data_IF_287377065180
#
_entry.id   IF_287377065180
#
_cell.length_a   1.000
_cell.length_b   1.000
_cell.length_c   1.000
_cell.angle_alpha   90.00
_cell.angle_beta   90.00
_cell.angle_gamma   90.00
#
_symmetry.space_group_name_H-M   'P 1'
#
loop_
_entity.id
_entity.type
_entity.pdbx_description
1 polymer ?
#
# COMPACT_ATOMS: atom_id res chain seq x y z
N UNK A 1 -8.49 -17.38 -11.95
CA UNK A 1 -8.71 -16.67 -10.88
C UNK A 1 -7.50 -16.82 -9.43
N UNK A 2 -6.61 -16.05 -9.28
CA UNK A 2 -5.63 -16.96 -8.36
C UNK A 2 -5.39 -16.06 -7.21
N UNK A 3 -6.39 -16.51 -6.07
CA UNK A 3 -6.36 -16.20 -4.97
C UNK A 3 -5.60 -15.99 -3.63
N UNK A 4 -5.44 -15.82 -2.70
CA UNK A 4 -5.21 -16.19 -1.08
C UNK A 4 -5.62 -17.58 -0.92
N UNK A 5 -4.45 -18.00 -0.91
CA UNK A 5 -4.31 -19.90 -0.38
C UNK A 5 -5.12 -19.92 0.80
N UNK A 6 -6.01 -20.73 1.29
CA UNK A 6 -6.20 -20.98 2.48
C UNK A 6 -5.90 -22.28 2.86
N UNK A 7 -5.86 -22.64 4.29
CA UNK A 7 -5.94 -23.57 4.49
C UNK A 7 -3.98 -24.58 4.91
N UNK A 8 -3.30 -23.99 4.49
CA UNK A 8 -2.17 -23.97 3.77
C UNK A 8 -0.81 -24.45 4.92
N UNK A 9 -0.96 -23.32 6.24
CA UNK A 9 -0.05 -23.29 6.94
C UNK A 9 0.18 -24.56 8.28
N UNK A 10 0.80 -25.64 8.25
CA UNK A 10 0.72 -25.95 9.37
C UNK A 10 1.04 -25.22 10.41
N UNK A 11 0.65 -25.33 12.07
CA UNK A 11 1.03 -25.17 13.09
C UNK A 11 1.38 -26.25 14.54
N UNK A 12 2.94 -25.72 14.77
CA UNK A 12 3.42 -27.08 15.09
C UNK A 12 4.25 -26.04 16.74
N UNK A 13 3.70 -26.58 17.97
CA UNK A 13 5.37 -25.86 19.06
C UNK A 13 5.33 -24.40 18.99
N UNK A 14 4.08 -23.59 18.36
CA UNK A 14 4.44 -22.26 18.24
C UNK A 14 5.22 -21.60 17.07
N UNK A 15 5.95 -23.00 16.20
CA UNK A 15 6.14 -22.28 14.41
C UNK A 15 5.08 -22.67 13.56
N UNK A 16 4.84 -21.79 12.73
CA UNK A 16 4.20 -21.62 11.62
C UNK A 16 4.68 -22.27 10.35
N UNK A 17 4.82 -23.06 9.93
CA UNK A 17 5.33 -23.66 8.32
C UNK A 17 4.69 -23.76 7.27
N UNK A 18 5.33 -22.88 6.59
CA UNK A 18 4.59 -23.13 4.90
C UNK A 18 5.02 -24.11 3.94
N UNK A 19 6.18 -25.09 4.76
CA UNK A 19 6.90 -26.25 4.23
C UNK A 19 7.82 -26.61 5.23
N UNK A 20 8.66 -27.90 4.91
CA UNK A 20 9.52 -28.47 5.72
C UNK A 20 10.40 -27.71 6.16
N UNK A 21 11.18 -26.55 4.75
CA UNK A 21 12.25 -25.66 5.32
C UNK A 21 11.71 -23.79 5.86
N UNK A 22 10.49 -23.85 5.00
CA UNK A 22 10.05 -22.25 5.45
C UNK A 22 9.04 -22.52 6.74
N UNK A 23 9.47 -21.69 7.39
CA UNK A 23 8.38 -21.50 8.91
C UNK A 23 9.07 -19.94 9.82
N UNK A 24 7.72 -19.46 10.10
CA UNK A 24 7.95 -17.99 10.85
C UNK A 24 7.27 -18.62 12.39
N UNK A 25 7.49 -17.24 12.79
CA UNK A 25 6.86 -17.14 14.73
C UNK A 25 6.24 -15.73 14.76
N UNK A 26 5.42 -15.51 15.12
CA UNK A 26 4.74 -14.41 15.52
C UNK A 26 4.38 -13.70 16.95
N UNK A 27 4.82 -13.04 17.37
CA UNK A 27 4.15 -12.11 18.80
C UNK A 27 2.81 -12.38 18.68
N UNK A 28 1.73 -12.79 18.70
CA UNK A 28 0.36 -12.77 18.17
C UNK A 28 -0.10 -11.23 19.41
N UNK A 29 0.37 -11.30 20.32
CA UNK A 29 0.11 -9.97 21.47
C UNK A 29 0.32 -8.66 20.89
N UNK A 30 1.77 -8.76 20.43
CA UNK A 30 2.48 -7.40 20.30
C UNK A 30 1.85 -7.18 18.98
N UNK A 31 1.73 -7.80 17.74
CA UNK A 31 1.08 -7.59 16.55
C UNK A 31 -0.71 -7.25 17.14
N UNK A 32 -1.11 -7.35 17.93
CA UNK A 32 -2.88 -7.27 18.15
C UNK A 32 -2.87 -5.60 18.43
N UNK A 33 -1.75 -5.79 19.43
CA UNK A 33 -1.71 -4.33 20.45
C UNK A 33 -1.43 -2.70 19.60
N UNK A 34 -0.56 -3.57 18.35
CA UNK A 34 -0.36 -2.66 17.11
C UNK A 34 -1.33 -2.19 16.30
N UNK A 35 -1.73 -3.24 15.75
CA UNK A 35 -2.76 -3.38 15.16
C UNK A 35 -4.19 -2.48 15.47
N UNK A 36 -4.32 -2.77 16.86
CA UNK A 36 -5.05 -1.72 17.99
C UNK A 36 -4.87 -0.09 17.72
N UNK A 37 -3.34 0.13 17.52
CA UNK A 37 -3.55 1.24 17.30
C UNK A 37 -4.11 2.33 16.42
N UNK A 38 -4.70 1.65 15.06
CA UNK A 38 -5.35 2.02 13.99
C UNK A 38 -7.02 2.40 14.42
N UNK A 39 -7.47 3.33 14.51
CA UNK A 39 -8.21 4.24 14.46
C UNK A 39 -9.35 4.27 13.09
N UNK A 40 -10.43 3.74 13.76
CA UNK A 40 -11.50 3.49 12.40
C UNK A 40 -13.08 4.41 12.34
N UNK A 41 -13.35 4.44 11.57
CA UNK A 41 -12.91 4.17 9.69
C UNK A 41 -11.48 4.63 9.38
N UNK A 42 -11.00 3.64 8.51
CA UNK A 42 -9.77 4.03 8.10
C UNK A 42 -9.39 3.60 6.68
N UNK A 43 -8.47 4.59 5.64
CA UNK A 43 -8.32 4.27 4.59
C UNK A 43 -6.97 3.80 4.06
N UNK A 44 -6.42 2.45 3.22
CA UNK A 44 -5.33 2.31 2.88
C UNK A 44 -5.16 2.87 1.59
N UNK A 45 -4.19 3.44 1.51
CA UNK A 45 -3.49 4.25 0.49
C UNK A 45 -2.24 3.91 -0.03
N UNK A 46 -2.16 3.97 -1.68
CA UNK A 46 -0.77 4.17 -2.22
C UNK A 46 -0.71 5.34 -3.01
N UNK A 47 0.10 5.71 -3.56
CA UNK A 47 0.18 6.75 -5.00
C UNK A 47 1.48 6.24 -5.69
N UNK A 48 1.07 6.98 -6.79
CA UNK A 48 1.85 7.53 -7.80
C UNK A 48 2.08 8.55 -8.48
N UNK A 49 3.39 9.13 -8.20
CA UNK A 49 3.56 10.54 -8.46
C UNK A 49 4.68 10.93 -9.27
N UNK A 50 4.81 12.14 -9.75
CA UNK A 50 6.05 12.16 -10.79
C UNK A 50 6.41 14.07 -10.06
N UNK A 51 8.01 14.09 -10.01
CA UNK A 51 8.50 15.34 -9.56
C UNK A 51 9.56 15.64 -10.84
N UNK A 52 10.78 16.40 -9.94
CA UNK A 52 11.58 16.65 -10.99
C UNK A 52 12.91 15.57 -11.32
N UNK A 53 12.99 14.63 -10.15
CA UNK A 53 13.74 13.45 -10.96
C UNK A 53 13.32 12.31 -11.77
N UNK A 54 11.62 12.64 -12.32
CA UNK A 54 11.21 11.79 -13.66
C UNK A 54 11.32 12.87 -14.68
N UNK A 55 11.74 14.26 -14.61
CA UNK A 55 12.17 14.80 -16.09
C UNK A 55 13.61 14.51 -16.28
N UNK A 56 13.67 13.59 -17.13
CA UNK A 56 14.84 13.25 -18.21
C UNK A 56 14.99 14.22 -19.38
N UNK A 57 13.92 14.40 -20.11
CA UNK A 57 13.78 15.03 -21.27
C UNK A 57 13.81 16.72 -21.20
N UNK A 58 13.98 17.02 -19.81
CA UNK A 58 13.72 18.51 -19.34
C UNK A 58 12.78 18.82 -20.01
N UNK A 59 11.42 18.73 -19.91
CA UNK A 59 10.46 19.34 -20.80
C UNK A 59 9.80 20.56 -20.13
N UNK A 60 9.87 21.57 -21.04
CA UNK A 60 8.65 22.55 -21.00
C UNK A 60 7.54 22.03 -20.96
N UNK A 61 6.89 23.62 -20.56
CA UNK A 61 6.76 23.55 -19.07
C UNK A 61 6.75 22.46 -18.25
N UNK A 62 7.74 23.06 -16.88
CA UNK A 62 7.16 21.63 -15.72
C UNK A 62 5.85 22.26 -15.57
N UNK A 63 5.54 20.83 -14.97
CA UNK A 63 4.02 20.54 -13.94
C UNK A 63 4.55 20.90 -12.38
N UNK A 64 5.52 20.61 -12.18
CA UNK A 64 6.18 20.90 -10.35
C UNK A 64 6.84 22.29 -10.36
N UNK A 65 6.71 22.57 -9.17
CA UNK A 65 7.79 23.60 -8.39
C UNK A 65 8.12 23.38 -7.31
N UNK A 66 8.72 24.32 -6.95
CA UNK A 66 9.49 24.23 -5.37
C UNK A 66 8.26 24.35 -4.17
N UNK A 67 7.11 24.63 -4.23
CA UNK A 67 5.99 24.27 -3.54
C UNK A 67 4.85 23.30 -3.79
N UNK A 68 5.17 22.61 -5.07
CA UNK A 68 4.35 21.30 -5.46
C UNK A 68 5.20 20.34 -6.23
N UNK A 69 6.21 20.24 -5.41
CA UNK A 69 7.14 18.92 -5.74
C UNK A 69 6.77 17.38 -6.42
N UNK A 70 5.52 16.98 -5.45
CA UNK A 70 5.33 15.84 -5.89
C UNK A 70 3.90 15.71 -6.43
N UNK A 71 3.82 15.19 -7.36
CA UNK A 71 2.10 15.25 -8.32
C UNK A 71 1.41 14.11 -8.83
N UNK A 72 0.75 13.90 -7.51
CA UNK A 72 0.47 12.63 -7.91
C UNK A 72 -0.74 12.54 -8.98
N UNK A 73 -0.30 11.23 -9.79
CA UNK A 73 -1.56 11.44 -11.27
C UNK A 73 -2.58 9.91 -11.13
N UNK A 74 -1.69 8.90 -9.86
CA UNK A 74 -2.97 8.16 -9.64
C UNK A 74 -2.51 8.00 -8.14
N UNK A 75 -4.19 7.53 -8.09
CA UNK A 75 -4.22 7.39 -6.36
C UNK A 75 -5.07 5.78 -6.33
N UNK A 76 -4.79 4.78 -5.36
CA UNK A 76 -5.16 4.09 -5.09
C UNK A 76 -5.55 3.52 -3.97
N UNK A 77 -7.18 3.43 -3.19
CA UNK A 77 -7.25 3.58 -1.70
C UNK A 77 -8.46 2.26 -1.83
N UNK A 78 -8.12 1.66 -0.28
CA UNK A 78 -9.18 0.79 -0.11
C UNK A 78 -10.17 1.41 1.35
N UNK A 79 -11.60 1.61 1.50
CA UNK A 79 -12.31 2.07 3.00
C UNK A 79 -12.13 0.90 4.05
N UNK A 80 -12.02 1.18 5.01
CA UNK A 80 -12.54 -0.01 5.77
C UNK A 80 -13.25 0.72 7.38
N UNK A 81 -14.31 0.13 7.48
CA UNK A 81 -14.85 0.08 9.31
C UNK A 81 -13.98 -0.32 10.33
N UNK A 82 -13.92 -1.04 10.13
CA UNK A 82 -12.54 -2.10 11.29
C UNK A 82 -12.43 -3.40 10.76
N UNK A 83 -11.18 -3.95 11.29
CA UNK A 83 -10.18 -5.10 10.68
C UNK A 83 -11.46 -6.10 10.52
N UNK A 84 -12.36 -6.62 10.87
CA UNK A 84 -13.05 -7.70 10.94
C UNK A 84 -13.47 -7.38 9.34
N UNK A 85 -14.15 -6.60 8.45
CA UNK A 85 -14.49 -5.78 7.09
C UNK A 85 -13.08 -6.47 6.18
N UNK A 86 -12.02 -6.04 6.69
CA UNK A 86 -10.98 -6.40 6.01
C UNK A 86 -11.17 -7.70 6.27
N UNK A 87 -10.70 -8.54 7.28
CA UNK A 87 -10.50 -9.85 7.07
C UNK A 87 -11.81 -10.76 6.01
N UNK A 88 -12.94 -10.35 6.51
CA UNK A 88 -14.24 -11.48 5.68
C UNK A 88 -14.46 -11.33 4.40
N UNK A 89 -14.01 -9.57 4.14
CA UNK A 89 -14.63 -9.19 2.50
C UNK A 89 -14.05 -9.85 1.22
N UNK A 90 -14.00 -9.52 0.38
CA UNK A 90 -13.05 -9.86 -0.66
C UNK A 90 -12.19 -8.27 -1.38
N UNK A 91 -11.07 -8.38 -0.44
CA UNK A 91 -10.38 -7.36 -0.85
C UNK A 91 -9.76 -6.77 -1.88
N UNK A 92 -9.69 -7.81 -2.93
CA UNK A 92 -9.45 -6.95 -4.24
C UNK A 92 -10.74 -6.05 -4.84
N UNK A 93 -12.13 -6.47 -4.63
CA UNK A 93 -12.95 -5.69 -5.11
C UNK A 93 -13.17 -4.50 -4.16
N UNK A 94 -12.81 -3.91 -3.26
CA UNK A 94 -12.74 -3.00 -2.04
C UNK A 94 -11.66 -1.87 -2.65
N UNK A 95 -10.60 -1.86 -3.61
CA UNK A 95 -10.01 -1.20 -4.11
C UNK A 95 -10.22 -0.39 -5.26
N UNK A 96 -10.11 0.94 -5.10
CA UNK A 96 -10.78 2.42 -5.99
C UNK A 96 -9.99 3.07 -6.25
N UNK A 97 -10.06 3.82 -7.69
CA UNK A 97 -9.14 4.51 -7.99
C UNK A 97 -9.51 6.37 -7.77
N UNK A 98 -8.51 6.92 -7.77
CA UNK A 98 -8.87 8.18 -7.92
C UNK A 98 -7.29 9.02 -9.16
N UNK A 99 -7.73 9.12 -10.90
CA UNK A 99 -6.60 9.50 -11.66
C UNK A 99 -6.95 10.40 -12.22
N UNK A 100 -5.57 11.11 -12.64
CA UNK A 100 -6.38 12.18 -13.50
C UNK A 100 -6.43 11.42 -15.09
N UNK A 101 -7.40 12.22 -15.75
CA UNK A 101 -7.56 11.61 -16.83
C UNK A 101 -7.39 12.76 -18.23
N UNK A 102 -6.77 12.11 -19.00
CA UNK A 102 -6.77 12.74 -20.28
C UNK A 102 -6.91 12.09 -21.56
N UNK A 103 -7.89 12.39 -22.93
CA UNK A 103 -8.84 12.19 -23.34
C UNK A 103 -7.67 12.34 -24.92
N UNK A 104 -7.79 11.65 -25.96
CA UNK A 104 -6.95 11.86 -27.12
C UNK A 104 -7.48 13.09 -27.80
N UNK A 105 -6.07 14.12 -28.51
CA UNK A 105 -7.05 15.31 -29.17
C UNK A 105 -8.57 15.73 -27.92
N UNK A 106 -8.42 16.06 -26.40
CA UNK A 106 -8.45 16.96 -25.42
C UNK A 106 -8.19 18.36 -25.50
N UNK A 107 -8.81 19.12 -26.38
CA UNK A 107 -8.39 20.26 -26.68
C UNK A 107 -8.57 21.45 -25.14
N UNK A 108 -9.29 20.96 -24.39
CA UNK A 108 -9.32 21.85 -23.10
C UNK A 108 -8.93 20.77 -22.17
N UNK A 109 -8.25 19.97 -22.09
CA UNK A 109 -7.25 19.26 -21.10
C UNK A 109 -6.35 20.06 -20.07
N UNK A 110 -6.28 20.58 -18.94
CA UNK A 110 -5.71 21.49 -18.08
C UNK A 110 -5.43 20.15 -16.51
N UNK A 111 -4.21 20.09 -16.90
CA UNK A 111 -3.68 19.04 -15.63
C UNK A 111 -3.96 19.34 -14.25
N UNK A 112 -3.55 20.88 -13.76
CA UNK A 112 -3.56 21.58 -12.71
C UNK A 112 -5.17 21.24 -12.27
N UNK A 113 -6.50 21.66 -13.05
CA UNK A 113 -7.86 21.61 -12.88
C UNK A 113 -7.96 20.19 -12.84
N UNK A 114 -7.48 19.04 -13.24
CA UNK A 114 -7.95 17.41 -13.03
C UNK A 114 -7.49 17.31 -11.33
N UNK A 115 -5.61 17.53 -11.48
CA UNK A 115 -5.03 17.47 -9.83
C UNK A 115 -5.51 18.03 -8.77
N UNK A 116 -6.47 19.33 -8.97
CA UNK A 116 -7.21 19.93 -7.71
C UNK A 116 -8.02 19.03 -7.75
N UNK A 117 -9.13 18.75 -8.67
CA UNK A 117 -10.26 17.73 -8.44
C UNK A 117 -9.69 16.31 -7.82
N UNK A 118 -9.11 15.96 -8.44
CA UNK A 118 -8.42 14.36 -7.49
C UNK A 118 -8.36 15.06 -6.13
N UNK A 119 -7.62 15.95 -5.65
CA UNK A 119 -6.77 16.19 -4.10
C UNK A 119 -8.14 16.84 -3.35
N UNK A 120 -9.16 17.68 -4.08
CA UNK A 120 -10.59 17.98 -3.46
C UNK A 120 -11.63 16.32 -3.00
N UNK A 121 -11.35 15.92 -3.98
CA UNK A 121 -11.90 14.72 -4.08
C UNK A 121 -11.48 13.77 -3.10
N UNK A 122 -10.61 13.44 -2.64
CA UNK A 122 -9.63 12.48 -1.64
C UNK A 122 -10.33 13.38 -0.51
N UNK A 123 -10.01 14.69 -0.51
CA UNK A 123 -9.70 15.35 1.20
C UNK A 123 -11.26 15.29 1.49
N UNK A 124 -12.46 15.74 0.49
CA UNK A 124 -13.43 15.40 0.74
C UNK A 124 -14.41 14.30 0.87
N UNK A 125 -13.39 13.05 0.51
CA UNK A 125 -14.08 11.62 0.60
C UNK A 125 -13.73 11.50 2.36
N UNK A 126 -12.65 11.80 2.86
CA UNK A 126 -11.44 11.23 3.99
C UNK A 126 -12.86 12.06 5.17
N UNK A 127 -13.03 13.21 4.39
CA UNK A 127 -13.80 14.05 5.82
C UNK A 127 -15.37 12.91 5.89
N UNK A 128 -15.65 13.54 4.75
CA UNK A 128 -16.85 12.87 4.96
C UNK A 128 -17.44 11.36 4.88
N UNK A 129 -16.16 10.16 5.11
CA UNK A 129 -16.30 9.20 5.64
C UNK A 129 -15.99 9.39 7.01
N UNK A 130 -15.46 10.34 7.48
CA UNK A 130 -14.73 10.40 8.97
C UNK A 130 -13.96 9.70 9.29
N UNK A 131 -12.95 9.04 7.94
CA UNK A 131 -11.85 8.44 8.20
C UNK A 131 -10.71 9.13 9.58
N UNK A 132 -10.10 8.63 10.15
CA UNK A 132 -9.43 8.47 11.46
C UNK A 132 -7.99 8.19 11.09
N UNK A 133 -8.22 7.47 10.11
CA UNK A 133 -6.48 6.94 10.25
C UNK A 133 -6.14 6.74 8.94
N UNK A 134 -5.17 7.04 7.87
CA UNK A 134 -4.54 6.48 6.48
C UNK A 134 -3.42 5.76 7.23
N UNK A 135 -3.28 4.18 6.42
CA UNK A 135 -2.83 3.24 6.32
C UNK A 135 -1.47 3.25 4.70
N UNK A 136 -0.53 3.14 5.03
CA UNK A 136 0.39 3.28 4.55
C UNK A 136 1.69 1.61 4.26
N UNK A 137 2.46 1.45 3.42
CA UNK A 137 3.58 0.78 3.60
C UNK A 137 4.81 2.20 3.04
N UNK A 138 5.70 2.26 3.72
CA UNK A 138 6.36 3.39 4.05
C UNK A 138 5.98 4.47 3.81
N UNK A 139 5.04 5.20 4.67
CA UNK A 139 4.56 5.85 4.63
C UNK A 139 5.24 7.81 4.19
N UNK A 140 6.36 7.71 4.49
CA UNK A 140 6.84 9.02 4.09
C UNK A 140 7.32 10.01 3.06
N UNK A 141 6.66 10.28 1.98
CA UNK A 141 6.27 10.22 0.59
C UNK A 141 4.85 10.81 0.56
N UNK A 142 3.80 9.72 1.07
CA UNK A 142 2.41 10.03 0.79
C UNK A 142 1.67 10.24 1.95
N UNK A 143 2.53 10.54 3.23
CA UNK A 143 2.27 11.18 4.22
C UNK A 143 2.42 12.73 3.82
N UNK A 144 3.85 13.05 3.51
CA UNK A 144 4.22 14.69 3.56
C UNK A 144 3.02 15.00 2.07
N UNK A 145 2.98 14.13 1.11
CA UNK A 145 2.13 14.88 -0.27
C UNK A 145 0.45 15.25 0.45
N UNK A 146 0.26 13.94 1.50
CA UNK A 146 -1.43 14.42 1.98
C UNK A 146 -1.40 15.34 2.86
N UNK A 147 -0.44 15.66 3.91
CA UNK A 147 -0.02 16.56 4.72
C UNK A 147 -0.15 17.86 3.92
N UNK A 148 0.50 18.16 2.71
CA UNK A 148 0.45 19.16 1.56
C UNK A 148 -0.79 19.67 1.45
N UNK A 149 -1.52 19.01 0.56
CA UNK A 149 -2.79 18.82 0.56
C UNK A 149 -3.74 19.48 1.62
N UNK A 150 -3.95 19.05 2.51
CA UNK A 150 -4.82 19.26 3.76
C UNK A 150 -4.51 20.83 3.95
N UNK A 151 -3.20 21.00 4.15
CA UNK A 151 -2.40 22.73 4.54
C UNK A 151 -3.10 23.36 3.62
N UNK A 152 -3.07 23.25 2.15
CA UNK A 152 -3.45 23.86 1.33
C UNK A 152 -4.52 24.12 0.94
N UNK A 153 -5.52 23.61 1.67
CA UNK A 153 -7.40 23.19 1.80
C UNK A 153 -8.03 23.79 3.44
N UNK A 154 -7.30 24.22 4.10
CA UNK A 154 -7.64 24.25 5.21
C UNK A 154 -9.01 24.61 5.80
N UNK A 155 -9.31 25.22 4.83
CA UNK A 155 -10.70 25.75 4.73
C UNK A 155 -12.16 24.46 4.82
N UNK A 156 -11.87 23.62 4.25
CA UNK A 156 -12.60 22.04 4.13
C UNK A 156 -12.85 21.60 5.29
N UNK A 157 -11.88 21.94 6.56
CA UNK A 157 -12.05 21.94 7.79
C UNK A 157 -12.42 22.84 8.98
N UNK A 158 -13.14 23.69 8.45
CA UNK A 158 -14.01 24.89 8.98
C UNK A 158 -14.49 24.71 9.86
N UNK A 159 -14.68 24.98 10.80
CA UNK A 159 -15.54 24.49 12.24
C UNK A 159 -16.44 22.56 12.06
N UNK A 160 -15.32 21.58 11.49
CA UNK A 160 -15.10 20.03 11.78
C UNK A 160 -13.94 19.87 12.47
N UNK A 161 -14.52 18.99 13.53
CA UNK A 161 -13.58 18.35 14.03
C UNK A 161 -12.70 16.93 13.27
N UNK A 162 -12.01 16.66 12.92
CA UNK A 162 -11.25 15.96 12.33
C UNK A 162 -10.00 14.91 13.24
N UNK A 163 -10.07 13.43 13.17
CA UNK A 163 -8.95 12.66 13.92
C UNK A 163 -8.19 12.44 13.22
N UNK A 164 -8.06 12.64 11.38
CA UNK A 164 -7.63 11.88 10.80
C UNK A 164 -6.43 13.57 10.54
N UNK A 165 -6.47 14.92 10.22
CA UNK A 165 -6.18 15.79 10.51
C UNK A 165 -6.31 16.31 11.83
N UNK A 166 -4.91 16.60 12.14
CA UNK A 166 -4.80 17.03 13.51
C UNK A 166 -4.12 18.17 13.23
N UNK A 167 -4.88 19.34 13.92
CA UNK A 167 -3.88 20.70 13.91
C UNK A 167 -2.84 20.78 14.90
N UNK A 168 -1.47 21.03 14.40
CA UNK A 168 -0.64 21.41 15.36
C UNK A 168 -0.60 22.87 16.28
N UNK A 169 -0.82 23.00 17.50
CA UNK A 169 -1.33 24.15 17.67
C UNK A 169 -0.61 25.51 17.84
N UNK A 170 0.82 24.95 17.66
CA UNK A 170 1.85 25.92 17.60
C UNK A 170 2.05 25.75 16.35
N UNK A 171 2.20 25.47 15.44
CA UNK A 171 2.79 25.62 13.62
C UNK A 171 1.03 26.16 12.81
N UNK A 172 0.01 26.06 13.59
CA UNK A 172 -1.23 25.90 12.89
C UNK A 172 -1.15 24.94 11.89
N UNK A 173 -0.19 24.12 11.64
CA UNK A 173 -0.44 22.86 10.25
C UNK A 173 -0.90 22.00 10.71
N UNK A 174 -1.33 21.45 10.02
CA UNK A 174 -2.55 19.82 9.95
C UNK A 174 -1.57 18.83 9.92
N UNK A 175 -1.45 18.15 10.69
CA UNK A 175 -0.35 16.81 10.49
C UNK A 175 -1.84 15.80 10.54
N UNK A 176 -1.16 14.45 9.82
CA UNK A 176 -1.83 13.43 9.12
C UNK A 176 -1.49 12.26 10.35
N UNK A 177 -2.62 11.75 11.32
CA UNK A 177 -3.01 10.45 11.78
C UNK A 177 -2.48 9.20 11.26
N UNK A 178 -1.56 8.80 11.06
CA UNK A 178 -1.09 8.11 9.91
C UNK A 178 -0.33 6.36 10.68
N UNK A 179 -0.77 5.28 10.34
CA UNK A 179 -0.07 3.90 10.56
C UNK A 179 0.94 3.19 9.06
N UNK A 180 2.05 2.92 9.66
CA UNK A 180 2.84 2.41 8.41
C UNK A 180 2.60 0.80 9.09
N UNK A 181 2.28 0.25 8.17
CA UNK A 181 2.51 -1.60 7.88
C UNK A 181 3.56 -2.17 8.51
N UNK A 182 4.85 -1.43 8.33
CA UNK A 182 6.19 -1.68 8.53
C UNK A 182 6.70 -2.15 9.45
N UNK A 183 5.78 -1.13 10.54
CA UNK A 183 6.33 -1.18 12.02
C UNK A 183 5.35 -2.78 12.64
N UNK A 184 4.74 -3.13 11.69
CA UNK A 184 4.20 -4.98 12.63
C UNK A 184 4.88 -5.78 12.19
N UNK A 185 5.64 -5.72 10.43
CA UNK A 185 6.95 -6.81 10.31
C UNK A 185 8.02 -7.46 11.04
N UNK A 186 7.92 -6.22 12.32
CA UNK A 186 9.20 -6.95 13.13
C UNK A 186 8.49 -8.13 13.94
N UNK A 187 7.40 -7.93 14.50
CA UNK A 187 6.79 -8.55 15.53
C UNK A 187 7.30 -10.05 14.68
N UNK A 188 6.79 -10.37 13.61
CA UNK A 188 7.36 -11.74 12.34
C UNK A 188 9.07 -12.37 12.96
N UNK A 189 9.36 -13.21 12.90
CA UNK A 189 10.37 -13.96 13.10
C UNK A 189 10.51 -15.09 11.75
N UNK A 190 11.35 -14.91 11.02
CA UNK A 190 11.42 -16.08 9.57
C UNK A 190 12.52 -16.95 9.66
N UNK A 191 12.57 -18.23 9.12
CA UNK A 191 13.81 -18.89 8.68
C UNK A 191 14.31 -18.46 7.38
N UNK A 192 15.33 -18.58 7.13
CA UNK A 192 16.78 -17.75 6.33
C UNK A 192 16.66 -18.81 5.21
N UNK A 193 15.39 -20.18 4.98
CA UNK A 193 15.22 -20.61 3.68
C UNK A 193 14.59 -20.64 2.57
N UNK A 194 14.23 -20.77 1.95
CA UNK A 194 13.36 -20.74 0.70
C UNK A 194 12.97 -22.43 0.47
N UNK A 195 11.88 -22.43 -0.27
CA UNK A 195 11.21 -23.89 -0.60
C UNK A 195 12.06 -25.32 -1.05
N UNK A 196 13.27 -25.15 -1.01
CA UNK A 196 14.16 -26.00 -1.30
C UNK A 196 15.60 -26.05 -0.70
N UNK A 197 15.11 -25.55 0.96
CA UNK A 197 15.93 -25.26 1.59
C UNK A 197 17.28 -24.55 0.95
N UNK A 198 17.34 -23.33 0.33
CA UNK A 198 17.96 -22.71 -0.28
C UNK A 198 18.25 -21.53 0.70
N UNK A 199 19.39 -20.61 1.02
CA UNK A 199 19.37 -19.15 1.50
C UNK A 199 17.86 -18.09 1.01
N UNK A 200 17.27 -18.38 1.86
CA UNK A 200 16.05 -17.39 1.12
C UNK A 200 16.67 -15.73 0.82
N UNK A 201 17.04 -15.09 1.67
CA UNK A 201 17.99 -14.02 1.33
C UNK A 201 19.25 -13.48 2.07
N UNK A 202 20.67 -13.17 1.71
CA UNK A 202 22.06 -13.04 2.09
C UNK A 202 21.75 -12.03 3.30
N UNK A 203 21.99 -12.70 4.53
CA UNK A 203 22.12 -12.22 5.84
C UNK A 203 22.33 -11.04 6.32
N UNK A 204 23.88 -10.88 5.23
CA UNK A 204 24.21 -9.36 5.89
C UNK A 204 23.42 -7.94 5.72
N UNK A 205 22.24 -8.48 4.80
CA UNK A 205 21.52 -6.87 4.79
C UNK A 205 20.00 -7.42 5.47
N UNK A 206 19.65 -8.32 6.45
CA UNK A 206 18.48 -7.92 7.65
C UNK A 206 19.06 -8.26 8.73
N UNK A 207 17.87 -7.98 9.44
CA UNK A 207 18.10 -8.18 11.24
C UNK A 207 17.75 -9.44 11.08
N UNK A 208 18.25 -9.53 12.71
CA UNK A 208 18.19 -10.42 13.58
C UNK A 208 16.45 -10.65 13.60
N UNK A 209 15.55 -11.71 13.30
CA UNK A 209 13.97 -12.10 14.39
C UNK A 209 14.17 -11.59 15.69
N UNK A 210 13.56 -11.27 16.29
CA UNK A 210 13.17 -10.99 17.32
C UNK A 210 12.59 -12.60 18.27
N UNK A 211 12.38 -13.48 17.27
CA UNK A 211 11.62 -14.89 18.40
C UNK A 211 12.42 -16.25 17.47
N UNK A 212 13.04 -16.97 17.93
CA UNK A 212 13.20 -18.26 17.53
C UNK A 212 14.56 -17.81 17.15
N UNK A 213 15.78 -19.22 17.77
CA UNK A 213 17.04 -19.12 16.86
C UNK A 213 17.25 -19.15 15.26
N UNK A 214 18.17 -18.08 15.39
CA UNK A 214 18.84 -18.48 13.60
C UNK A 214 17.43 -17.81 12.76
N UNK A 215 16.46 -16.79 13.54
CA UNK A 215 15.31 -16.26 12.45
C UNK A 215 15.93 -15.21 11.92
N UNK A 216 15.44 -14.44 11.08
CA UNK A 216 15.57 -13.17 10.17
C UNK A 216 14.18 -11.99 10.27
N UNK A 217 14.55 -10.88 9.99
CA UNK A 217 13.11 -10.01 9.93
C UNK A 217 13.19 -9.92 8.37
N UNK A 218 11.79 -9.95 8.04
CA UNK A 218 11.99 -9.33 6.44
C UNK A 218 11.53 -7.72 6.25
N UNK A 219 12.16 -6.54 5.80
CA UNK A 219 11.79 -5.44 6.18
C UNK A 219 10.92 -4.85 5.28
N UNK A 220 10.42 -5.61 4.10
CA UNK A 220 9.64 -5.07 2.84
C UNK A 220 8.41 -5.54 2.81
N UNK A 221 7.33 -5.12 2.36
CA UNK A 221 6.36 -6.00 1.35
C UNK A 221 6.30 -7.38 0.71
N UNK A 222 7.81 -6.53 -1.00
CA UNK A 222 8.51 -7.33 -1.49
C UNK A 222 8.88 -8.99 -0.74
N UNK A 223 9.68 -8.77 0.30
CA UNK A 223 10.29 -9.66 0.58
C UNK A 223 9.53 -10.61 1.56
N UNK A 224 8.23 -10.26 2.46
CA UNK A 224 7.17 -10.94 2.54
C UNK A 224 6.37 -11.49 1.54
N UNK A 225 5.77 -10.96 0.52
CA UNK A 225 5.06 -12.05 -0.83
C UNK A 225 5.99 -12.43 -0.90
N UNK A 226 7.29 -12.42 -1.58
CA UNK A 226 8.56 -13.69 -1.78
C UNK A 226 8.47 -14.93 -0.91
N UNK A 227 8.84 -14.33 0.05
CA UNK A 227 8.79 -15.44 1.04
C UNK A 227 7.30 -16.57 0.69
N UNK A 228 6.11 -16.00 1.31
CA UNK A 228 4.51 -16.22 1.40
C UNK A 228 4.05 -16.70 -0.55
N UNK A 229 4.79 -16.80 -0.98
CA UNK A 229 4.62 -16.75 -2.67
C UNK A 229 3.69 -18.28 -3.20
N UNK A 230 3.90 -19.14 -1.87
CA UNK A 230 2.82 -20.27 -2.00
C UNK A 230 0.85 -20.02 -1.38
N UNK A 231 1.17 -18.97 -0.79
CA UNK A 231 -0.26 -18.25 0.31
C UNK A 231 -0.43 -17.12 -0.61
N UNK A 232 0.33 -16.50 -1.32
CA UNK A 232 -0.25 -15.16 -2.24
C UNK A 232 0.49 -15.20 -3.26
N UNK A 233 -0.12 -16.23 -4.31
CA UNK A 233 0.17 -16.44 -5.32
C UNK A 233 -0.67 -16.15 -6.40
N UNK A 234 -0.48 -14.41 -6.12
CA UNK A 234 -1.41 -13.53 -7.64
C UNK A 234 -0.47 -13.44 -8.59
N UNK A 235 -0.29 -13.66 -9.88
CA UNK A 235 0.10 -13.21 -10.75
C UNK A 235 0.35 -11.76 -11.24
N UNK A 236 -0.72 -11.25 -10.57
CA UNK A 236 -1.00 -9.68 -10.71
C UNK A 236 0.45 -9.01 -10.27
N UNK A 237 1.20 -9.86 -9.04
CA UNK A 237 2.21 -9.22 -8.28
C UNK A 237 3.87 -9.31 -8.87
N UNK A 238 3.70 -9.96 -9.94
CA UNK A 238 5.06 -10.07 -10.93
C UNK A 238 4.76 -8.57 -11.09
N UNK A 239 5.83 -7.65 -11.14
CA UNK A 239 6.69 -6.47 -11.55
C UNK A 239 7.35 -6.38 -12.57
N UNK A 240 7.00 -6.15 -14.00
CA UNK A 240 7.84 -6.49 -15.13
C UNK A 240 8.48 -4.79 -15.47
N UNK A 241 8.12 -3.81 -15.25
CA UNK A 241 8.38 -2.47 -15.47
C UNK A 241 8.55 -1.75 -14.26
N UNK A 242 9.82 -1.36 -14.29
CA UNK A 242 10.09 -0.06 -13.18
C UNK A 242 9.38 0.81 -12.95
N UNK A 243 8.66 1.10 -11.96
CA UNK A 243 7.52 1.98 -11.96
C UNK A 243 8.31 3.53 -11.78
N UNK A 244 9.46 3.73 -11.55
CA UNK A 244 10.31 4.82 -12.09
C UNK A 244 10.44 5.11 -13.48
N UNK A 245 10.63 4.38 -14.14
CA UNK A 245 10.35 4.93 -15.75
C UNK A 245 9.12 4.91 -15.46
N UNK A 246 7.87 3.97 -15.45
CA UNK A 246 6.17 4.48 -16.16
C UNK A 246 5.71 5.93 -15.44
N UNK A 247 6.26 6.66 -13.76
CA UNK A 247 6.53 7.39 -13.63
C UNK A 247 7.05 8.67 -14.64
N UNK A 248 7.81 8.70 -15.25
CA UNK A 248 8.86 9.21 -16.18
C UNK A 248 8.00 9.87 -17.51
N UNK A 249 7.44 8.43 -17.62
CA UNK A 249 6.06 8.52 -18.86
C UNK A 249 4.98 9.11 -18.76
N UNK A 250 4.96 9.05 -17.51
CA UNK A 250 3.63 9.96 -16.83
C UNK A 250 3.74 11.25 -16.81
N UNK A 251 5.01 11.96 -16.51
CA UNK A 251 5.31 12.85 -16.60
C UNK A 251 5.30 13.84 -17.88
N UNK A 252 5.45 13.02 -18.77
CA UNK A 252 5.46 13.24 -20.42
C UNK A 252 4.10 13.32 -21.07
N UNK A 253 3.20 12.01 -20.04
CA UNK A 253 2.12 12.03 -20.89
C UNK A 253 1.14 13.47 -20.47
N UNK A 254 1.37 13.92 -19.03
CA UNK A 254 0.86 14.92 -18.98
C UNK A 254 0.89 16.19 -18.89
N UNK A 255 2.24 16.35 -19.21
CA UNK A 255 3.03 17.81 -19.24
C UNK A 255 2.85 17.78 -20.97
N UNK A 256 2.88 17.33 -22.21
CA UNK A 256 2.73 17.42 -23.52
C UNK A 256 1.78 18.28 -24.18
N UNK A 257 1.26 19.32 -24.36
CA UNK A 257 0.19 20.18 -25.12
C UNK A 257 -0.51 19.20 -25.88
N UNK A 258 0.45 18.12 -27.19
CA UNK A 258 -0.32 17.30 -27.84
C UNK A 258 0.33 16.18 -27.62
N UNK A 259 -0.44 15.18 -28.36
CA UNK A 259 0.71 13.67 -28.34
C UNK A 259 -0.01 13.03 -29.69
N UNK A 260 0.36 12.54 -30.79
CA UNK A 260 0.08 11.92 -31.92
C UNK A 260 -0.52 10.35 -31.28
N UNK A 261 -1.20 9.80 -32.02
CA UNK A 261 -2.17 8.41 -32.01
C UNK A 261 -1.60 7.44 -31.11
N UNK A 262 -0.41 7.28 -31.71
CA UNK A 262 0.88 5.92 -30.86
C UNK A 262 1.49 6.44 -30.36
N UNK A 263 1.48 7.88 -29.74
CA UNK A 263 2.30 7.98 -28.47
C UNK A 263 1.22 8.09 -27.12
N UNK A 264 0.10 8.38 -27.87
CA UNK A 264 -1.35 8.27 -26.78
C UNK A 264 -1.44 7.23 -26.43
N UNK A 265 -1.54 6.15 -27.19
CA UNK A 265 -1.74 4.67 -27.11
C UNK A 265 -0.61 4.24 -26.28
N UNK A 266 0.57 4.42 -26.50
CA UNK A 266 1.69 4.14 -25.81
C UNK A 266 1.62 4.62 -24.08
N UNK A 267 1.54 5.77 -24.13
CA UNK A 267 1.59 6.55 -23.11
C UNK A 267 0.11 6.27 -21.64
N UNK A 268 -0.63 6.00 -22.69
CA UNK A 268 -1.75 5.21 -21.86
C UNK A 268 -1.40 3.88 -21.22
N UNK A 269 -1.38 3.21 -21.93
CA UNK A 269 -1.01 1.82 -21.79
C UNK A 269 -0.01 1.67 -20.75
N UNK A 270 0.84 2.78 -20.60
CA UNK A 270 2.62 2.65 -19.51
C UNK A 270 1.12 3.58 -18.15
N UNK A 271 0.76 4.43 -18.12
CA UNK A 271 0.07 4.97 -17.18
C UNK A 271 -1.13 3.86 -16.21
N UNK A 272 -1.64 2.55 -17.42
CA UNK A 272 -2.15 1.61 -16.80
C UNK A 272 -1.38 0.60 -15.79
N UNK A 273 0.00 0.49 -16.28
CA UNK A 273 0.57 -0.46 -15.46
C UNK A 273 1.06 0.34 -14.28
N UNK A 274 1.38 1.36 -14.18
CA UNK A 274 1.37 2.54 -12.92
C UNK A 274 0.11 2.04 -11.94
N UNK A 275 -0.56 2.45 -12.98
CA UNK A 275 -2.16 1.88 -11.88
C UNK A 275 -2.86 1.09 -11.61
N UNK A 276 -2.25 -0.17 -12.18
CA UNK A 276 -1.51 -1.78 -11.68
C UNK A 276 -0.83 -2.00 -10.89
N UNK A 277 0.66 -1.59 -10.71
CA UNK A 277 1.53 -1.42 -9.89
C UNK A 277 1.08 -0.73 -8.54
N UNK A 278 0.77 0.27 -8.55
CA UNK A 278 0.05 0.95 -7.57
C UNK A 278 -1.53 0.39 -6.58
N UNK A 279 -1.88 0.15 -7.30
CA UNK A 279 -3.57 -1.49 -6.96
C UNK A 279 -2.40 -2.31 -5.85
N UNK A 280 -2.11 -3.19 -6.58
CA UNK A 280 -1.43 -3.94 -6.15
C UNK A 280 -0.34 -3.90 -4.69
N UNK A 281 0.44 -2.41 -4.59
CA UNK A 281 0.50 -2.18 -3.59
C UNK A 281 -0.62 -2.03 -2.24
N UNK A 282 -1.81 -1.13 -2.38
CA UNK A 282 -2.64 -1.43 -1.65
C UNK A 282 -3.25 -2.83 -1.45
N UNK A 283 -3.46 -3.36 -2.40
CA UNK A 283 -3.78 -5.23 -2.02
C UNK A 283 -2.84 -5.91 -1.43
N UNK A 284 -1.73 -5.92 -1.52
CA UNK A 284 -0.58 -6.18 -0.48
C UNK A 284 -0.29 -5.73 0.87
N UNK A 285 -1.26 -4.37 1.04
CA UNK A 285 -1.45 -3.80 2.29
C UNK A 285 -2.63 -4.69 3.15
N UNK A 286 -3.22 -4.83 2.51
CA UNK A 286 -4.68 -5.29 2.41
C UNK A 286 -4.48 -6.84 3.12
N UNK A 287 -4.11 -7.55 2.01
CA UNK A 287 -3.56 -9.00 2.30
C UNK A 287 -2.74 -9.41 3.54
N UNK A 288 -1.76 -8.13 3.83
CA UNK A 288 -0.85 -8.55 4.86
C UNK A 288 -1.86 -7.92 6.37
N UNK A 289 -2.43 -7.01 6.00
CA UNK A 289 -3.36 -6.53 7.49
C UNK A 289 -4.75 -8.14 7.52
N UNK A 290 -5.30 -8.52 7.02
CA UNK A 290 -5.84 -9.61 6.92
C UNK A 290 -5.30 -10.94 7.82
N UNK A 291 -3.63 -11.27 6.68
CA UNK A 291 -2.67 -12.17 7.40
C UNK A 291 -2.53 -12.23 8.72
N UNK A 292 -1.95 -10.90 9.33
CA UNK A 292 -1.61 -9.74 10.69
C UNK A 292 -2.58 -10.49 11.67
N UNK A 293 -4.13 -10.10 11.45
CA UNK A 293 -5.42 -10.24 12.19
C UNK A 293 -5.56 -11.59 12.33
N UNK A 294 -5.61 -12.63 11.13
CA UNK A 294 -5.89 -13.60 11.44
C UNK A 294 -4.74 -14.29 12.54
N UNK A 295 -3.43 -14.42 12.23
CA UNK A 295 -2.90 -14.77 13.05
C UNK A 295 -2.63 -14.42 14.70
N UNK A 296 -3.04 -12.82 14.89
CA UNK A 296 -3.26 -12.29 16.14
C UNK A 296 -4.44 -12.67 17.37
N UNK A 297 -5.28 -12.66 16.07
CA UNK A 297 -6.94 -12.13 16.89
C UNK A 297 -7.56 -14.06 17.11
N UNK A 298 -7.39 -14.90 16.15
CA UNK A 298 -8.06 -16.09 16.45
C UNK A 298 -7.01 -17.32 16.61
N UNK A 299 -7.52 -18.59 17.48
CA UNK A 299 -7.02 -19.26 17.40
C UNK A 299 -6.59 -20.52 16.06
N UNK A 300 -5.70 -20.94 16.78
CA UNK A 300 -4.98 -21.28 15.48
C UNK A 300 -6.64 -22.28 14.54
N UNK A 301 -7.71 -22.92 15.30
CA UNK A 301 -8.84 -23.69 14.74
C UNK A 301 -9.41 -22.91 14.52
N UNK A 302 -9.72 -21.23 14.01
CA UNK A 302 -10.64 -20.69 13.58
C UNK A 302 -9.93 -19.57 12.46
N UNK A 303 -8.16 -20.07 12.27
CA UNK A 303 -7.36 -19.20 11.81
C UNK A 303 -7.41 -20.07 10.42
N UNK A 304 -7.67 -18.78 9.12
CA UNK A 304 -8.07 -19.61 7.81
C UNK A 304 -7.34 -19.68 7.44
N UNK A 305 -5.78 -19.24 7.21
CA UNK A 305 -4.35 -19.76 6.88
C UNK A 305 -4.10 -21.31 7.48
N UNK A 306 -4.63 -21.76 8.21
CA UNK A 306 -3.95 -22.90 8.98
C UNK A 306 -4.81 -24.45 8.36
N UNK A 307 -3.79 -25.32 7.98
CA UNK A 307 -4.17 -26.20 7.90
C UNK A 307 -5.12 -26.90 8.79
N UNK A 308 -6.62 -27.02 8.52
CA UNK A 308 -7.37 -28.28 9.97
C UNK A 308 -7.21 -29.43 9.24
N UNK A 309 -6.49 -30.33 10.50
CA UNK A 309 -6.64 -31.47 10.49
C UNK A 309 -7.75 -32.02 9.61
N UNK A 310 -8.05 -32.56 8.30
CA UNK A 310 -9.04 -33.37 8.06
C UNK A 310 -8.98 -35.24 8.37
N UNK A 311 -9.11 -35.44 10.04
CA UNK A 311 -8.67 -36.17 10.60
C UNK A 311 -9.13 -35.96 11.94
N UNK A 312 -10.69 -36.46 12.78
CA UNK A 312 -11.71 -37.63 12.53
C UNK A 312 -12.61 -37.23 12.51
N UNK A 313 -13.69 -37.45 11.78
CA UNK A 313 -15.16 -38.08 11.80
C UNK A 313 -15.40 -39.86 11.54
#
# INVERSE_FOLDING_TARGET
>A
MISMKFNIIISSDKKYFLNNFQYFYIDKKQTLEELKKIKWPAIIVDTEFFNKSHNYDNLEPTLYDENQKDLVYVLQYSLAKNMNEIYYRVNRKAIKSLTIKRNFKDLNYNFFKQYNSLKNSFLNMCINKKIRTIIFAGSANDKKIIELWINQNQAILKNKHSELFILDPTTKTYKVNSFDVYKILHNLSFSNTDQNNQQFYNPKNLNKGSIGENTIQLPSLKKFFDYFNQVFADPGFDEQENIYQLCSVALKFFSLDSLDEQQFKEYSHKINLAKKHCFNDVLKILYLIDFLYSFSKFDDSKNKYIKKDKSII
#
